data_IF_293699176151
#
_entry.id   IF_293699176151
#
_cell.length_a   1.000
_cell.length_b   1.000
_cell.length_c   1.000
_cell.angle_alpha   90.00
_cell.angle_beta   90.00
_cell.angle_gamma   90.00
#
_symmetry.space_group_name_H-M   'P 1'
#
loop_
_entity.id
_entity.type
_entity.pdbx_description
1 polymer ?
#
# COMPACT_ATOMS: atom_id res chain seq x y z
N UNK A 1 9.87 5.39 10.11
CA UNK A 1 9.37 4.28 9.10
C UNK A 1 9.47 3.32 10.18
N UNK A 2 7.94 2.41 10.71
CA UNK A 2 8.15 1.52 11.32
C UNK A 2 8.46 0.56 10.67
N UNK A 3 9.10 -0.79 11.47
CA UNK A 3 9.92 -1.41 11.76
C UNK A 3 9.06 -2.78 10.74
N UNK A 4 9.19 -2.62 9.40
CA UNK A 4 8.18 -3.17 8.60
C UNK A 4 8.97 -4.58 8.12
N UNK A 5 10.38 -4.21 8.81
CA UNK A 5 11.02 -5.53 8.14
C UNK A 5 11.39 -6.44 9.02
N UNK A 6 11.25 -5.97 10.52
CA UNK A 6 11.10 -6.81 11.30
C UNK A 6 9.98 -7.82 11.47
N UNK A 7 8.54 -7.08 10.85
CA UNK A 7 7.12 -7.69 10.53
C UNK A 7 7.43 -8.85 9.92
N UNK A 8 7.84 -8.24 8.30
CA UNK A 8 7.97 -9.28 6.83
C UNK A 8 9.00 -10.56 7.63
N UNK A 9 10.03 -10.46 8.38
CA UNK A 9 11.25 -11.35 8.75
C UNK A 9 10.53 -12.00 10.13
N UNK A 10 9.36 -11.99 10.35
CA UNK A 10 8.31 -12.58 11.79
C UNK A 10 9.27 -12.13 13.00
N UNK A 11 10.01 -11.66 13.14
CA UNK A 11 10.88 -11.21 14.42
C UNK A 11 10.13 -10.56 15.41
N UNK A 12 9.17 -9.74 14.85
CA UNK A 12 7.88 -8.58 15.16
C UNK A 12 6.87 -9.09 14.74
N UNK A 13 5.53 -9.54 15.96
CA UNK A 13 4.24 -9.47 15.37
C UNK A 13 3.50 -7.88 15.04
N UNK A 14 2.39 -8.30 14.14
CA UNK A 14 1.74 -6.55 13.76
C UNK A 14 1.32 -6.20 15.30
N UNK A 15 0.43 -6.81 16.08
CA UNK A 15 0.22 -6.50 17.40
C UNK A 15 1.13 -5.57 18.11
N UNK A 16 2.61 -6.24 18.18
CA UNK A 16 3.69 -5.91 18.74
C UNK A 16 3.76 -4.32 18.06
N UNK A 17 4.09 -4.15 16.56
CA UNK A 17 4.70 -2.99 15.91
C UNK A 17 3.47 -1.85 16.25
N UNK A 18 2.27 -2.32 16.33
CA UNK A 18 1.30 -1.38 16.30
C UNK A 18 0.63 -0.88 17.95
N UNK A 19 1.43 -1.26 18.86
CA UNK A 19 1.46 -0.81 20.36
C UNK A 19 1.54 0.39 20.84
N UNK A 20 0.79 1.09 20.80
CA UNK A 20 0.55 2.56 21.43
C UNK A 20 0.88 3.56 20.66
N UNK A 21 0.34 3.38 19.14
CA UNK A 21 0.33 3.81 18.23
C UNK A 21 -1.21 5.44 18.19
N UNK A 22 -0.73 5.92 17.57
CA UNK A 22 -2.09 7.31 17.92
C UNK A 22 -2.13 7.32 15.85
N UNK A 23 -3.14 8.22 16.40
CA UNK A 23 -3.91 8.47 14.65
C UNK A 23 -2.29 9.84 13.95
N UNK A 24 -1.96 10.33 15.01
CA UNK A 24 -0.70 10.99 14.22
C UNK A 24 0.12 10.41 13.80
N UNK A 25 0.55 9.18 14.34
CA UNK A 25 1.91 8.18 14.04
C UNK A 25 1.00 7.56 12.86
N UNK A 26 -0.13 7.11 12.47
CA UNK A 26 -0.40 6.65 11.23
C UNK A 26 -0.09 7.62 10.25
N UNK A 27 -0.60 8.79 10.29
CA UNK A 27 -0.67 9.98 9.60
C UNK A 27 0.64 10.01 9.37
N UNK A 28 1.75 10.17 10.47
CA UNK A 28 3.42 10.62 9.50
C UNK A 28 3.99 9.24 9.40
N UNK A 29 3.10 8.45 8.98
CA UNK A 29 3.47 7.05 8.70
C UNK A 29 3.16 7.00 7.23
N UNK A 30 2.00 7.04 6.73
CA UNK A 30 1.81 7.50 5.37
C UNK A 30 2.51 8.69 4.58
N UNK A 31 2.81 9.62 5.89
CA UNK A 31 3.37 10.49 4.95
C UNK A 31 4.96 9.86 4.22
N UNK A 32 5.77 9.70 5.16
CA UNK A 32 7.24 9.30 5.29
C UNK A 32 7.14 7.79 4.33
N UNK A 33 5.86 7.13 4.05
CA UNK A 33 6.09 5.68 2.95
C UNK A 33 5.21 6.40 1.50
N UNK A 34 4.58 7.12 1.75
CA UNK A 34 4.21 8.07 0.59
C UNK A 34 5.88 9.28 -0.36
N UNK A 35 6.14 9.79 0.69
CA UNK A 35 7.67 10.21 0.72
C UNK A 35 9.00 9.38 -0.14
N UNK A 36 8.65 8.72 0.36
CA UNK A 36 9.62 7.61 0.07
C UNK A 36 9.86 7.12 -1.46
N UNK A 37 8.50 6.87 -1.15
CA UNK A 37 7.86 6.21 -2.80
C UNK A 37 8.17 7.17 -4.06
N UNK A 38 7.74 8.47 -2.99
CA UNK A 38 8.08 9.98 -4.44
C UNK A 38 9.37 10.26 -4.80
N UNK A 39 10.55 9.62 -3.91
CA UNK A 39 11.99 9.78 -3.55
C UNK A 39 12.30 9.08 -4.78
N UNK A 40 11.92 7.60 -4.76
CA UNK A 40 12.90 6.60 -5.59
C UNK A 40 11.86 6.95 -7.09
N UNK A 41 11.01 7.62 -7.35
CA UNK A 41 10.56 7.98 -8.55
C UNK A 41 10.79 9.52 -9.22
N UNK A 42 11.72 10.07 -8.53
CA UNK A 42 12.04 11.37 -8.35
C UNK A 42 12.79 11.52 -9.48
N UNK A 43 13.74 11.04 -10.47
CA UNK A 43 14.35 11.13 -11.61
C UNK A 43 13.85 10.08 -12.98
N UNK A 44 12.70 9.95 -12.62
CA UNK A 44 11.92 8.82 -13.50
C UNK A 44 11.22 9.90 -14.76
N UNK A 45 11.49 9.17 -15.82
CA UNK A 45 10.43 9.73 -17.17
C UNK A 45 9.50 8.75 -17.54
N UNK A 46 9.04 9.46 -18.53
CA UNK A 46 7.76 8.89 -18.99
C UNK A 46 7.78 7.55 -19.21
N UNK A 47 8.76 7.11 -20.48
CA UNK A 47 9.54 5.93 -20.67
C UNK A 47 9.61 4.84 -19.63
N UNK A 48 10.14 5.56 -18.09
CA UNK A 48 10.30 4.69 -17.22
C UNK A 48 8.46 4.02 -16.93
N UNK A 49 7.33 4.70 -17.03
CA UNK A 49 6.19 4.35 -16.22
C UNK A 49 5.63 3.47 -17.59
N UNK A 50 6.09 3.02 -18.66
CA UNK A 50 5.82 1.79 -19.40
C UNK A 50 6.74 1.14 -19.80
N UNK A 51 7.70 1.13 -19.33
CA UNK A 51 9.10 0.06 -19.05
C UNK A 51 8.38 -1.39 -18.66
N UNK A 52 8.14 -2.31 -19.82
CA UNK A 52 8.26 -3.52 -18.63
C UNK A 52 9.68 -4.54 -18.46
N UNK A 53 10.11 -4.51 -17.36
CA UNK A 53 10.87 -4.77 -16.46
C UNK A 53 11.12 -6.60 -16.46
N UNK A 54 12.41 -7.07 -16.49
CA UNK A 54 12.52 -7.79 -16.47
C UNK A 54 12.17 -9.04 -15.05
N UNK A 55 11.34 -9.99 -15.00
CA UNK A 55 10.77 -10.50 -13.46
C UNK A 55 10.63 -12.00 -13.91
N UNK A 56 11.62 -13.18 -13.77
CA UNK A 56 10.94 -14.32 -13.87
C UNK A 56 10.54 -15.08 -12.79
N UNK A 57 10.11 -14.15 -11.35
CA UNK A 57 9.13 -14.79 -11.31
C UNK A 57 8.49 -13.96 -10.65
N UNK A 58 8.09 -13.39 -11.94
CA UNK A 58 6.47 -12.93 -11.77
C UNK A 58 4.97 -14.10 -11.86
N UNK A 59 4.54 -13.37 -10.71
CA UNK A 59 2.96 -14.27 -10.37
C UNK A 59 2.29 -13.45 -9.61
N UNK A 60 1.28 -13.24 -10.27
CA UNK A 60 -0.05 -12.32 -9.57
C UNK A 60 -1.03 -13.65 -9.43
N UNK A 61 -1.41 -14.42 -8.65
CA UNK A 61 -2.40 -15.28 -8.37
C UNK A 61 -3.86 -14.05 -8.82
N UNK A 62 -3.88 -12.90 -8.22
CA UNK A 62 -5.09 -12.27 -8.07
C UNK A 62 -5.19 -11.35 -9.39
N UNK A 63 -4.18 -11.47 -10.67
CA UNK A 63 -4.34 -10.89 -12.27
C UNK A 63 -5.82 -10.60 -12.25
N UNK A 64 -6.02 -9.88 -12.93
CA UNK A 64 -7.69 -9.40 -13.77
C UNK A 64 -7.88 -10.64 -14.27
N UNK A 65 -7.11 -11.10 -15.54
CA UNK A 65 -7.07 -12.30 -16.04
C UNK A 65 -6.16 -12.79 -16.24
N UNK A 66 -6.30 -14.42 -16.70
CA UNK A 66 -5.45 -15.54 -16.32
C UNK A 66 -3.93 -15.33 -17.07
N UNK A 67 -4.17 -14.39 -18.23
CA UNK A 67 -3.00 -13.81 -19.05
C UNK A 67 -2.08 -13.14 -18.67
N UNK A 68 -2.57 -12.02 -17.58
CA UNK A 68 -2.18 -11.36 -16.84
C UNK A 68 -0.95 -11.97 -15.61
N UNK A 69 -1.24 -13.09 -15.50
CA UNK A 69 -0.92 -14.05 -14.01
C UNK A 69 0.84 -14.04 -14.49
N UNK A 70 1.55 -13.98 -15.25
CA UNK A 70 2.78 -13.86 -15.61
C UNK A 70 3.85 -12.80 -16.06
N UNK A 71 2.74 -11.13 -15.75
CA UNK A 71 3.82 -10.57 -16.71
C UNK A 71 4.41 -9.97 -15.31
N UNK A 72 5.22 -9.09 -15.91
CA UNK A 72 6.20 -8.47 -14.76
C UNK A 72 5.53 -7.17 -15.27
N UNK A 73 5.33 -6.54 -13.82
CA UNK A 73 4.89 -5.09 -13.58
C UNK A 73 5.43 -3.91 -13.75
N UNK A 74 4.93 -2.99 -14.32
CA UNK A 74 5.45 -1.85 -14.76
C UNK A 74 5.50 -0.67 -13.63
N UNK A 75 6.34 0.32 -13.48
CA UNK A 75 6.04 1.22 -12.39
C UNK A 75 4.86 1.78 -12.24
N UNK A 76 4.01 2.06 -13.61
CA UNK A 76 2.82 2.34 -13.60
C UNK A 76 1.62 1.38 -13.04
N UNK A 77 1.87 0.02 -13.16
CA UNK A 77 1.38 -0.70 -12.36
C UNK A 77 1.09 -1.12 -11.27
N UNK A 78 2.56 -1.21 -10.74
CA UNK A 78 3.59 -0.67 -8.81
C UNK A 78 2.56 0.21 -8.48
N UNK A 79 2.49 1.15 -9.12
CA UNK A 79 1.42 2.93 -8.54
C UNK A 79 0.03 2.61 -8.07
N UNK A 80 -0.38 1.79 -9.26
CA UNK A 80 -1.92 2.03 -8.63
C UNK A 80 -2.46 0.56 -7.90
N UNK A 81 -1.33 -0.44 -7.83
CA UNK A 81 -1.16 -1.63 -7.14
C UNK A 81 -0.96 -1.34 -5.47
N UNK A 82 -0.43 -0.51 -5.27
CA UNK A 82 0.31 -0.18 -3.60
C UNK A 82 -0.95 0.90 -3.15
N UNK A 83 -0.95 2.03 -3.92
CA UNK A 83 -1.97 2.95 -3.51
C UNK A 83 -3.52 2.28 -3.60
N UNK A 84 -4.09 1.49 -4.64
CA UNK A 84 -5.23 0.54 -4.18
C UNK A 84 -5.50 -0.09 -2.86
N UNK A 85 -4.61 -0.63 -2.41
CA UNK A 85 -4.31 -2.06 -1.29
C UNK A 85 -4.34 -0.66 -0.04
N UNK A 86 -3.29 0.23 0.22
CA UNK A 86 -3.19 0.85 1.34
C UNK A 86 -4.61 1.73 1.43
N UNK A 87 -5.54 2.26 0.41
CA UNK A 87 -6.66 3.20 0.34
C UNK A 87 -7.30 2.23 0.80
N UNK A 88 -7.65 1.08 0.49
CA UNK A 88 -8.77 0.15 1.23
C UNK A 88 -8.52 -0.09 2.45
N UNK A 89 -7.14 -0.66 2.92
CA UNK A 89 -6.66 -0.78 4.19
C UNK A 89 -7.42 0.16 4.75
N UNK A 90 -7.26 1.71 4.54
CA UNK A 90 -7.19 2.85 5.56
C UNK A 90 -9.22 3.32 5.50
N UNK A 91 -9.87 2.72 4.46
CA UNK A 91 -10.77 2.91 4.65
C UNK A 91 -11.82 2.36 4.97
N UNK A 92 -10.98 0.57 5.17
CA UNK A 92 -11.88 -0.14 6.34
C UNK A 92 -11.63 0.02 7.78
N UNK A 93 -10.22 0.65 7.80
CA UNK A 93 -9.96 0.75 9.31
C UNK A 93 -10.48 1.64 9.95
N UNK A 94 -11.80 3.16 9.10
CA UNK A 94 -12.23 4.01 9.27
C UNK A 94 -13.50 3.25 10.00
N UNK A 95 -14.04 2.54 9.17
CA UNK A 95 -14.85 1.42 9.32
C UNK A 95 -14.79 1.15 10.53
N UNK A 96 -14.10 0.55 10.92
CA UNK A 96 -13.62 -0.36 11.87
C UNK A 96 -13.38 0.29 13.40
N UNK A 97 -12.87 1.73 13.25
CA UNK A 97 -12.89 2.78 14.14
C UNK A 97 -13.99 3.29 14.63
N UNK A 98 -14.97 3.46 14.14
CA UNK A 98 -16.62 3.87 13.95
C UNK A 98 -17.42 2.84 14.51
N UNK A 99 -16.75 1.62 14.97
CA UNK A 99 -17.86 0.67 15.39
C UNK A 99 -18.63 -0.48 14.34
N UNK A 100 -18.14 -0.44 12.83
CA UNK A 100 -18.43 -1.47 11.85
C UNK A 100 -17.79 -2.84 11.71
N UNK A 101 -18.21 -3.71 11.75
CA UNK A 101 -17.11 -5.02 11.46
C UNK A 101 -16.96 -5.08 9.94
N UNK A 102 -15.84 -5.50 10.14
CA UNK A 102 -15.30 -5.79 8.69
C UNK A 102 -16.54 -6.47 7.63
N UNK A 103 -17.00 -6.08 6.76
CA UNK A 103 -17.80 -7.14 5.93
C UNK A 103 -17.01 -7.40 4.31
N UNK A 104 -16.05 -7.66 4.32
CA UNK A 104 -15.34 -7.65 3.02
C UNK A 104 -14.21 -6.45 2.24
N UNK A 105 -14.29 -6.54 0.83
CA UNK A 105 -13.57 -5.44 -0.26
C UNK A 105 -13.84 -4.60 -0.13
N UNK A 106 -13.23 -3.00 -0.22
CA UNK A 106 -13.71 -1.96 -0.67
C UNK A 106 -12.46 -1.82 -1.45
N UNK A 107 -12.00 -1.68 -2.61
CA UNK A 107 -10.79 -2.08 -3.50
C UNK A 107 -11.39 -1.46 -4.56
N UNK A 108 -10.87 0.22 -5.05
CA UNK A 108 -10.81 0.79 -6.00
C UNK A 108 -9.27 1.12 -6.81
N UNK A 109 -9.59 0.54 -7.90
CA UNK A 109 -7.89 0.21 -8.54
C UNK A 109 -8.36 0.92 -9.67
N UNK A 110 -7.45 1.94 -10.27
CA UNK A 110 -7.43 2.36 -11.93
C UNK A 110 -6.91 1.21 -12.59
N UNK A 111 -7.13 1.03 -13.89
CA UNK A 111 -6.55 0.53 -14.77
C UNK A 111 -5.08 0.56 -15.22
N UNK A 112 -4.49 -0.23 -15.01
CA UNK A 112 -2.94 0.12 -14.85
C UNK A 112 -2.41 0.75 -16.21
N UNK A 113 -3.08 0.28 -17.39
CA UNK A 113 -2.76 0.37 -18.33
C UNK A 113 -2.69 1.93 -18.96
N UNK A 114 -3.20 3.01 -18.22
CA UNK A 114 -3.85 3.93 -18.24
C UNK A 114 -2.78 4.86 -17.68
N UNK A 115 -1.99 4.22 -16.61
CA UNK A 115 -0.88 5.12 -16.53
C UNK A 115 0.02 5.15 -17.18
N UNK A 116 0.85 6.40 -17.92
CA UNK A 116 1.70 6.64 -19.31
C UNK A 116 2.44 7.97 -19.03
N UNK A 117 2.40 8.15 -18.04
CA UNK A 117 3.12 9.71 -17.57
C UNK A 117 4.17 9.02 -16.21
N UNK A 118 5.40 9.78 -15.52
CA UNK A 118 5.83 10.24 -14.31
C UNK A 118 4.91 11.13 -13.71
N UNK A 119 3.77 12.11 -14.25
CA UNK A 119 3.08 13.10 -13.57
C UNK A 119 1.88 12.64 -13.07
N UNK A 120 1.29 11.56 -13.99
CA UNK A 120 0.29 10.73 -13.18
C UNK A 120 0.61 9.97 -12.23
N UNK A 121 1.98 8.93 -12.54
CA UNK A 121 2.47 8.01 -10.85
C UNK A 121 2.69 9.45 -9.68
N UNK A 122 2.94 10.32 -9.85
CA UNK A 122 3.40 11.56 -8.90
C UNK A 122 2.07 11.64 -8.24
N UNK A 123 0.94 12.37 -9.03
CA UNK A 123 -0.18 12.34 -9.12
C UNK A 123 -0.98 11.72 -8.11
N UNK A 124 -1.02 10.30 -8.46
CA UNK A 124 -1.65 9.24 -7.96
C UNK A 124 -0.94 8.69 -6.46
N UNK A 125 0.67 9.22 -6.19
CA UNK A 125 0.71 9.22 -4.47
C UNK A 125 0.02 10.39 -4.14
N UNK A 126 0.25 11.19 -3.70
CA UNK A 126 -0.55 12.39 -3.75
C UNK A 126 -1.85 12.50 -3.73
N UNK A 127 -3.21 12.00 -4.53
CA UNK A 127 -3.80 11.62 -4.11
C UNK A 127 -4.19 10.21 -3.20
N UNK A 128 -3.54 9.32 -3.21
CA UNK A 128 -3.58 7.82 -2.20
C UNK A 128 -3.53 8.85 -0.75
N UNK A 129 -2.09 9.59 -0.73
CA UNK A 129 -1.86 10.45 0.66
C UNK A 129 -3.08 11.25 1.40
N UNK A 130 -4.04 12.05 0.59
CA UNK A 130 -4.65 12.58 0.97
C UNK A 130 -6.16 11.75 1.06
N UNK A 131 -6.47 10.61 0.47
CA UNK A 131 -7.23 10.14 0.60
C UNK A 131 -7.45 9.35 2.01
N UNK A 132 -5.93 9.20 2.29
CA UNK A 132 -5.44 8.01 3.44
C UNK A 132 -5.84 8.78 4.51
N UNK A 133 -5.13 10.19 4.63
CA UNK A 133 -5.06 11.51 5.67
C UNK A 133 -6.61 11.70 6.17
N UNK A 134 -8.03 11.70 5.16
CA UNK A 134 -8.88 11.92 4.76
C UNK A 134 -10.27 10.50 5.68
N UNK A 135 -9.22 9.54 5.32
CA UNK A 135 -10.18 8.56 5.78
C UNK A 135 -9.47 7.93 7.59
N UNK A 136 -8.53 8.92 8.34
CA UNK A 136 -8.09 8.90 9.47
C UNK A 136 -8.69 10.43 9.85
N UNK A 137 -9.49 11.38 9.53
CA UNK A 137 -10.06 12.74 9.46
C UNK A 137 -11.78 11.89 10.27
N UNK A 138 -12.02 11.04 9.46
CA UNK A 138 -13.46 10.06 9.74
C UNK A 138 -13.32 9.45 11.08
N UNK A 139 -12.45 9.41 11.52
CA UNK A 139 -12.18 8.34 12.79
C UNK A 139 -12.63 9.29 14.41
N UNK A 140 -13.86 8.55 14.90
CA UNK A 140 -14.28 9.46 16.23
C UNK A 140 -12.84 9.62 17.20
N UNK A 141 -13.10 10.60 18.29
CA UNK A 141 -12.20 11.07 19.31
C UNK A 141 -11.77 10.21 19.96
N UNK A 142 -12.73 9.09 20.08
CA UNK A 142 -12.69 8.10 20.90
C UNK A 142 -12.73 6.61 19.89
N UNK A 143 -12.00 6.39 19.23
CA UNK A 143 -12.33 4.62 17.82
C UNK A 143 -12.41 3.37 18.93
N UNK A 144 -13.01 2.58 18.10
CA UNK A 144 -13.69 1.54 18.93
C UNK A 144 -12.10 0.51 18.36
N UNK A 145 -11.44 0.68 19.39
CA UNK A 145 -10.22 -0.37 19.56
C UNK A 145 -10.39 -1.78 20.16
N UNK A 146 -11.69 -1.72 21.06
CA UNK A 146 -12.36 -3.39 21.13
C UNK A 146 -12.50 -4.25 19.91
N UNK A 147 -12.80 -3.49 18.90
CA UNK A 147 -13.67 -3.93 17.92
C UNK A 147 -11.99 -4.10 16.92
N UNK A 148 -12.46 -6.25 16.65
CA UNK A 148 -11.12 -6.69 16.14
C UNK A 148 -11.41 -7.63 15.27
N UNK A 149 -10.77 -7.39 13.85
CA UNK A 149 -10.52 -7.80 12.94
C UNK A 149 -10.23 -9.02 12.62
N UNK A 150 -11.07 -10.25 12.60
CA UNK A 150 -10.35 -11.76 12.08
C UNK A 150 -10.59 -12.22 10.45
N UNK A 151 -9.59 -11.28 9.30
CA UNK A 151 -10.37 -11.77 8.41
C UNK A 151 -9.78 -13.34 7.93
N UNK A 152 -8.33 -13.60 8.81
CA UNK A 152 -7.98 -14.91 8.57
C UNK A 152 -7.81 -15.52 9.83
N UNK A 153 -8.36 -16.67 9.60
CA UNK A 153 -8.61 -17.48 10.56
C UNK A 153 -7.09 -17.98 11.83
N UNK A 154 -6.36 -18.03 11.12
CA UNK A 154 -4.62 -18.11 11.31
C UNK A 154 -3.88 -17.75 11.52
N UNK A 155 -4.36 -15.83 11.36
CA UNK A 155 -4.06 -14.78 11.87
C UNK A 155 -4.35 -14.27 12.78
N UNK A 156 -3.35 -13.60 14.29
CA UNK A 156 -3.77 -12.63 15.42
C UNK A 156 -5.16 -12.08 14.64
N UNK A 157 -6.06 -11.77 15.32
CA UNK A 157 -7.02 -10.57 15.17
C UNK A 157 -6.46 -8.88 15.68
N UNK A 158 -6.99 -8.00 14.62
CA UNK A 158 -6.47 -6.70 14.74
C UNK A 158 -7.39 -5.54 14.75
N UNK A 159 -6.98 -4.66 15.37
CA UNK A 159 -8.00 -3.73 15.64
C UNK A 159 -8.07 -2.65 14.39
N UNK A 160 -8.95 -1.29 14.09
CA UNK A 160 -8.84 -0.36 13.55
C UNK A 160 -7.17 0.11 13.06
N UNK A 161 -6.17 -0.04 14.39
CA UNK A 161 -4.77 0.24 14.06
C UNK A 161 -4.06 -0.61 13.24
N UNK A 162 -4.21 -1.60 13.63
CA UNK A 162 -3.69 -2.83 13.17
C UNK A 162 -4.29 -2.80 11.81
N UNK A 163 -5.40 -2.62 11.16
CA UNK A 163 -5.95 -2.65 9.79
C UNK A 163 -5.10 -1.42 9.12
N UNK A 164 -5.35 -0.39 9.38
CA UNK A 164 -4.67 0.14 8.56
C UNK A 164 -3.08 0.19 8.36
N UNK A 165 -2.04 -0.03 9.43
CA UNK A 165 -1.17 -0.29 9.47
C UNK A 165 -0.78 -1.46 8.39
N UNK A 166 -1.71 -2.44 8.44
CA UNK A 166 -1.21 -3.60 7.17
C UNK A 166 -1.54 -3.03 5.86
N UNK A 167 -1.89 -2.11 5.46
CA UNK A 167 -2.06 -1.31 4.35
C UNK A 167 -0.66 -1.05 4.26
N UNK A 168 0.14 -0.26 5.23
CA UNK A 168 1.57 0.30 5.18
C UNK A 168 2.52 -0.89 4.52
N UNK A 169 2.50 -2.01 5.72
CA UNK A 169 3.31 -2.86 5.42
C UNK A 169 3.18 -3.67 3.95
N UNK A 170 2.29 -3.73 3.41
CA UNK A 170 1.91 -3.40 1.75
C UNK A 170 2.56 -2.91 1.00
N UNK A 171 2.58 -1.52 1.42
CA UNK A 171 3.42 -0.47 0.63
C UNK A 171 4.89 -1.12 0.29
N UNK A 172 5.62 -1.12 2.04
CA UNK A 172 6.66 -1.45 2.23
C UNK A 172 7.41 -2.61 1.51
N UNK A 173 6.10 -3.93 1.34
CA UNK A 173 6.32 -5.15 0.62
C UNK A 173 6.76 -4.98 -1.02
N UNK A 174 7.00 -3.55 -1.31
CA UNK A 174 6.71 -3.53 -2.96
C UNK A 174 7.84 -2.55 -3.29
N UNK A 175 8.65 -1.63 -1.86
CA UNK A 175 9.69 -0.61 -2.20
C UNK A 175 10.52 -1.44 -2.71
N UNK A 176 11.20 -2.30 -3.02
CA UNK A 176 11.88 -3.20 -3.66
C UNK A 176 11.89 -3.27 -5.17
N UNK A 177 10.79 -3.41 -5.12
CA UNK A 177 10.03 -3.94 -6.71
C UNK A 177 10.28 -2.71 -7.04
N UNK A 178 9.19 -1.47 -6.48
CA UNK A 178 9.71 -0.05 -7.00
C UNK A 178 11.28 0.31 -7.56
N UNK A 179 12.48 -0.28 -6.78
CA UNK A 179 13.52 0.60 -6.72
C UNK A 179 14.17 -0.29 -7.79
N UNK A 180 13.79 -1.56 -7.98
CA UNK A 180 14.61 -2.60 -9.24
C UNK A 180 13.80 -2.55 -10.42
N UNK A 181 12.42 -2.11 -10.46
CA UNK A 181 11.68 -1.55 -12.13
C UNK A 181 12.23 0.13 -12.16
N UNK A 182 12.65 0.65 -11.93
CA UNK A 182 13.21 2.35 -11.65
C UNK A 182 14.54 2.14 -11.87
N UNK A 183 15.36 0.90 -11.48
CA UNK A 183 16.97 1.24 -11.79
C UNK A 183 16.71 0.22 -13.21
N UNK A 184 16.13 -0.88 -13.72
CA UNK A 184 16.20 -1.44 -15.28
C UNK A 184 15.52 -0.36 -16.11
N UNK A 185 14.33 0.21 -15.77
CA UNK A 185 14.16 1.38 -16.47
C UNK A 185 15.21 2.36 -17.15
N UNK A 186 15.82 2.60 -16.01
CA UNK A 186 16.85 3.98 -16.22
C UNK A 186 18.53 3.21 -17.52
N UNK A 187 18.73 1.12 -17.12
CA UNK A 187 19.69 1.44 -17.82
C UNK A 187 18.93 0.86 -18.83
N UNK A 188 17.68 0.66 -19.21
CA UNK A 188 17.17 0.35 -20.99
C UNK A 188 17.23 1.81 -21.46
N UNK A 189 17.82 3.22 -20.98
CA UNK A 189 17.49 4.61 -21.84
C UNK A 189 18.26 4.65 -22.84
#
# INVERSE_FOLDING_TARGET
MLDFAALRNKTMTLNELVDGLTVDDLRNETDEMIDAMLAMIADSVDADVTFVPQDPEANDTFAATPEEVGISWTLGHLVVHVTASSEEAAALAAELARGVPLHGRSRSEIPWQEMKSIAQCRARFEESRRMRHASLDMWPDSPYLDLMDQSRPDTPPINAIGRFVRGLSHDFSHLAQIEDVVAQAKVGR
#
